data_IF_025284169629
#
_entry.id   IF_025284169629
#
_cell.length_a   1.000
_cell.length_b   1.000
_cell.length_c   1.000
_cell.angle_alpha   90.00
_cell.angle_beta   90.00
_cell.angle_gamma   90.00
#
_symmetry.space_group_name_H-M   'P 1'
#
loop_
_entity.id
_entity.type
_entity.pdbx_description
1 polymer ?
#
# COMPACT_ATOMS: atom_id res chain seq x y z
N UNK A 1 19.21 11.50 -81.48
CA UNK A 1 18.83 12.94 -80.80
C UNK A 1 19.16 12.54 -79.54
N UNK A 2 19.35 14.10 -78.64
CA UNK A 2 19.82 14.14 -77.29
C UNK A 2 18.85 12.79 -76.16
N UNK A 3 19.46 13.04 -75.19
CA UNK A 3 20.15 12.52 -74.18
C UNK A 3 20.20 12.78 -72.71
N UNK A 4 20.97 11.59 -71.90
CA UNK A 4 21.00 11.92 -70.49
C UNK A 4 19.79 11.75 -69.29
N UNK A 5 19.78 11.50 -68.22
CA UNK A 5 20.55 10.79 -66.98
C UNK A 5 19.89 10.63 -66.04
N UNK A 6 20.35 10.22 -64.89
CA UNK A 6 19.56 9.84 -63.38
C UNK A 6 19.81 10.98 -63.00
N UNK A 7 18.91 10.76 -61.71
CA UNK A 7 19.28 11.47 -60.56
C UNK A 7 18.10 11.99 -59.57
N UNK A 8 17.58 11.12 -58.46
CA UNK A 8 17.08 11.81 -57.41
C UNK A 8 16.91 12.89 -56.93
N UNK A 9 15.71 12.88 -56.24
CA UNK A 9 15.10 14.78 -55.28
C UNK A 9 13.90 13.53 -54.47
N UNK A 10 13.44 14.28 -53.34
CA UNK A 10 12.64 13.94 -52.33
C UNK A 10 11.50 14.86 -52.03
N UNK A 11 10.66 14.57 -50.80
CA UNK A 11 10.10 15.60 -50.33
C UNK A 11 8.58 16.41 -50.83
N UNK A 12 7.32 15.91 -49.87
CA UNK A 12 5.83 17.02 -49.61
C UNK A 12 5.40 17.46 -50.65
N UNK A 13 3.76 17.18 -50.51
CA UNK A 13 3.08 17.69 -49.61
C UNK A 13 1.67 17.15 -50.00
N UNK A 14 0.48 17.01 -48.56
CA UNK A 14 -0.97 17.54 -48.56
C UNK A 14 -2.51 16.50 -49.28
N UNK A 15 -3.17 16.08 -48.65
CA UNK A 15 -4.04 16.38 -48.23
C UNK A 15 -5.42 16.12 -49.60
N UNK A 16 -6.30 15.08 -49.15
CA UNK A 16 -7.47 14.91 -48.41
C UNK A 16 -8.89 14.36 -48.44
N UNK A 17 -9.34 13.04 -47.90
CA UNK A 17 -10.65 12.62 -47.64
C UNK A 17 -11.40 12.45 -49.15
N UNK A 18 -12.52 11.67 -49.28
CA UNK A 18 -13.59 11.59 -48.30
C UNK A 18 -14.87 10.06 -48.51
N UNK A 19 -15.02 9.57 -47.30
CA UNK A 19 -16.04 8.54 -47.20
C UNK A 19 -17.31 7.62 -48.31
N UNK A 20 -17.52 6.66 -48.16
CA UNK A 20 -18.14 6.18 -47.22
C UNK A 20 -18.61 4.57 -47.92
N UNK A 21 -18.70 3.98 -46.97
CA UNK A 21 -19.13 3.16 -45.40
C UNK A 21 -19.63 1.66 -45.51
N UNK A 22 -18.86 0.93 -44.07
CA UNK A 22 -19.63 0.32 -43.05
C UNK A 22 -19.04 0.17 -41.19
N UNK A 23 -20.05 1.34 -41.38
CA UNK A 23 -19.65 1.48 -39.87
C UNK A 23 -20.11 0.60 -38.44
N UNK A 24 -18.76 0.05 -38.01
CA UNK A 24 -18.66 -0.06 -37.01
C UNK A 24 -17.69 0.80 -36.15
N UNK A 25 -18.60 1.42 -35.65
CA UNK A 25 -17.74 2.54 -35.25
C UNK A 25 -17.10 2.38 -33.64
N UNK A 26 -15.76 1.72 -33.89
CA UNK A 26 -15.19 2.19 -32.08
C UNK A 26 -15.29 3.47 -32.07
N UNK A 27 -16.16 3.81 -31.02
CA UNK A 27 -16.35 5.04 -30.17
C UNK A 27 -14.66 5.12 -29.97
N UNK A 28 -14.47 6.80 -29.60
CA UNK A 28 -13.59 7.24 -28.78
C UNK A 28 -13.22 7.09 -27.69
N UNK A 29 -14.95 6.56 -27.11
CA UNK A 29 -15.00 6.49 -25.11
C UNK A 29 -15.33 5.01 -25.11
N UNK A 30 -14.77 3.89 -25.91
CA UNK A 30 -15.26 2.52 -25.40
C UNK A 30 -13.42 2.14 -24.69
N UNK A 31 -13.59 2.01 -23.61
CA UNK A 31 -12.41 1.24 -23.15
C UNK A 31 -12.33 -0.05 -23.40
N UNK A 32 -10.79 -0.38 -23.48
CA UNK A 32 -10.21 -2.00 -23.63
C UNK A 32 -9.82 -1.93 -22.40
N UNK A 33 -10.24 -3.34 -22.15
CA UNK A 33 -9.72 -4.37 -21.28
C UNK A 33 -8.67 -4.93 -21.25
N UNK A 34 -7.62 -4.63 -20.51
CA UNK A 34 -6.48 -6.29 -21.15
C UNK A 34 -5.61 -7.51 -20.39
N UNK A 35 -6.00 -6.67 -19.27
CA UNK A 35 -5.84 -7.92 -18.16
C UNK A 35 -6.42 -7.05 -16.78
N UNK A 36 -6.97 -8.37 -15.89
CA UNK A 36 -7.46 -8.33 -14.55
C UNK A 36 -6.29 -8.68 -13.55
N UNK A 37 -6.37 -8.48 -12.35
CA UNK A 37 -5.96 -9.05 -11.50
C UNK A 37 -6.83 -8.63 -10.47
N UNK A 38 -6.65 -9.73 -8.77
CA UNK A 38 -7.87 -9.74 -7.72
C UNK A 38 -6.28 -10.07 -6.98
N UNK A 39 -6.75 -8.82 -5.37
CA UNK A 39 -5.92 -9.22 -3.99
C UNK A 39 -6.95 -9.24 -3.27
N UNK A 40 -7.66 -9.89 -2.63
CA UNK A 40 -8.61 -10.13 -1.40
C UNK A 40 -9.55 -9.52 -2.37
N UNK A 41 -9.98 -8.07 -1.40
CA UNK A 41 -11.09 -7.66 -2.00
C UNK A 41 -10.72 -6.36 -3.50
N UNK A 42 -9.61 -6.51 -3.42
CA UNK A 42 -9.04 -4.91 -4.31
C UNK A 42 -8.78 -5.77 -6.05
N UNK A 43 -9.80 -4.90 -6.88
CA UNK A 43 -9.72 -6.06 -8.38
C UNK A 43 -8.72 -4.32 -9.10
N UNK A 44 -7.85 -5.11 -9.77
CA UNK A 44 -6.76 -4.21 -10.22
C UNK A 44 -7.22 -4.73 -12.35
N UNK A 45 -7.66 -3.62 -12.77
CA UNK A 45 -8.08 -3.73 -13.56
C UNK A 45 -7.24 -2.96 -14.60
N UNK A 46 -6.22 -3.26 -15.90
CA UNK A 46 -5.60 -2.88 -16.62
C UNK A 46 -5.80 -2.81 -18.42
N UNK A 47 -6.06 -1.75 -18.70
CA UNK A 47 -6.25 -1.45 -20.36
C UNK A 47 -6.03 -0.18 -20.87
N UNK A 48 -6.94 0.34 -21.77
CA UNK A 48 -6.46 1.55 -22.77
C UNK A 48 -7.85 2.14 -22.33
N UNK A 49 -7.80 4.04 -22.43
CA UNK A 49 -9.03 4.86 -22.41
C UNK A 49 -10.24 4.21 -20.80
N UNK A 50 -9.20 3.87 -19.69
CA UNK A 50 -10.18 3.53 -18.59
C UNK A 50 -10.59 4.70 -18.24
N UNK A 51 -12.25 4.55 -17.85
CA UNK A 51 -12.79 5.88 -17.28
C UNK A 51 -12.41 6.96 -17.96
N UNK A 52 -11.85 7.37 -18.83
CA UNK A 52 -11.74 8.51 -19.36
C UNK A 52 -12.77 9.55 -19.91
N UNK A 53 -13.56 9.11 -20.07
CA UNK A 53 -14.87 10.08 -20.18
C UNK A 53 -15.43 9.83 -18.44
N UNK A 54 -15.67 11.37 -18.27
CA UNK A 54 -15.98 11.69 -16.39
C UNK A 54 -17.27 11.09 -16.30
N UNK A 55 -18.28 10.74 -16.83
CA UNK A 55 -19.38 10.23 -16.79
C UNK A 55 -19.41 8.99 -16.48
N UNK A 56 -18.52 8.13 -17.40
CA UNK A 56 -18.75 6.70 -16.96
C UNK A 56 -18.57 6.24 -15.57
N UNK A 57 -18.68 5.20 -15.56
CA UNK A 57 -19.00 4.64 -14.10
C UNK A 57 -18.33 3.41 -14.19
N UNK A 58 -17.89 2.67 -12.74
CA UNK A 58 -18.03 0.86 -13.06
C UNK A 58 -18.81 0.36 -12.44
N UNK A 59 -19.22 -1.24 -13.06
CA UNK A 59 -20.46 -1.82 -12.11
C UNK A 59 -19.91 -3.62 -12.17
N UNK A 60 -19.94 -3.81 -10.63
CA UNK A 60 -18.93 -4.98 -11.04
C UNK A 60 -20.60 -6.08 -9.99
N UNK A 61 -20.22 -7.22 -10.34
CA UNK A 61 -21.38 -8.52 -10.08
C UNK A 61 -21.26 -9.33 -10.34
N UNK A 62 -22.37 -10.38 -9.82
CA UNK A 62 -22.20 -11.87 -10.82
C UNK A 62 -23.30 -11.57 -11.78
N UNK A 63 -23.18 -12.89 -12.79
CA UNK A 63 -23.67 -12.66 -13.80
C UNK A 63 -25.09 -12.84 -13.34
N UNK A 64 -25.30 -14.00 -12.53
CA UNK A 64 -26.66 -14.76 -12.21
C UNK A 64 -27.36 -13.67 -11.25
N UNK A 65 -27.46 -12.47 -11.66
CA UNK A 65 -27.95 -11.28 -10.60
C UNK A 65 -28.39 -10.22 -11.31
N UNK A 66 -29.48 -10.13 -11.24
CA UNK A 66 -30.45 -8.58 -11.30
C UNK A 66 -29.67 -7.25 -11.47
N UNK A 67 -28.77 -7.06 -10.95
CA UNK A 67 -28.12 -6.07 -10.31
C UNK A 67 -26.64 -5.92 -10.31
N UNK A 68 -25.93 -4.77 -10.64
CA UNK A 68 -24.60 -4.63 -10.39
C UNK A 68 -23.90 -3.67 -9.32
N UNK A 69 -23.31 -3.58 -8.53
CA UNK A 69 -22.76 -2.70 -7.42
C UNK A 69 -21.93 -1.90 -8.36
N UNK A 70 -21.73 -0.47 -7.56
CA UNK A 70 -20.62 0.52 -8.37
C UNK A 70 -19.58 0.41 -7.21
N UNK A 71 -18.39 -0.64 -7.69
CA UNK A 71 -17.27 -0.02 -6.68
C UNK A 71 -16.18 0.99 -6.49
N UNK A 72 -16.07 1.04 -4.87
CA UNK A 72 -15.62 2.11 -5.13
C UNK A 72 -13.63 2.14 -5.82
N UNK A 73 -13.44 3.47 -7.11
CA UNK A 73 -12.42 3.59 -6.66
C UNK A 73 -11.46 3.96 -6.11
N UNK A 74 -10.59 3.22 -6.04
CA UNK A 74 -9.44 3.63 -5.13
C UNK A 74 -8.52 4.87 -5.21
N UNK A 75 -8.62 4.17 -6.88
CA UNK A 75 -6.83 5.05 -8.06
C UNK A 75 -6.81 4.75 -9.37
N UNK A 76 -6.48 5.16 -9.84
CA UNK A 76 -6.83 5.32 -11.76
C UNK A 76 -5.46 5.92 -12.37
N UNK A 77 -4.38 5.16 -12.81
CA UNK A 77 -4.18 6.36 -13.99
C UNK A 77 -4.39 6.03 -16.08
N UNK A 78 -3.47 6.05 -16.42
CA UNK A 78 -3.50 6.21 -18.38
C UNK A 78 -4.04 4.74 -18.72
N UNK A 79 -3.62 3.55 -18.11
CA UNK A 79 -3.15 2.50 -17.85
C UNK A 79 -4.17 1.07 -17.09
N UNK A 80 -4.46 1.77 -16.03
CA UNK A 80 -4.98 0.39 -15.10
C UNK A 80 -6.09 1.79 -14.07
N UNK A 81 -7.12 1.30 -14.03
CA UNK A 81 -8.02 1.55 -12.74
C UNK A 81 -7.88 0.43 -11.51
N UNK A 82 -7.98 0.89 -10.46
CA UNK A 82 -7.59 0.06 -8.87
C UNK A 82 -9.32 0.36 -7.97
N UNK A 83 -10.16 -0.71 -8.21
CA UNK A 83 -11.23 -0.89 -7.46
C UNK A 83 -11.33 -1.81 -5.93
N UNK A 84 -12.25 -1.19 -5.07
CA UNK A 84 -12.19 -2.12 -4.10
C UNK A 84 -13.71 -2.62 -4.09
N UNK A 85 -13.97 -3.93 -4.27
CA UNK A 85 -15.14 -4.37 -4.46
C UNK A 85 -15.86 -4.70 -2.96
N UNK A 86 -17.17 -4.75 -3.39
CA UNK A 86 -18.09 -4.58 -1.84
C UNK A 86 -17.80 -5.85 -0.92
N UNK A 87 -17.95 -6.81 -1.83
CA UNK A 87 -17.54 -8.48 -0.96
C UNK A 87 -15.76 -8.76 -1.71
N UNK A 88 -15.31 -9.86 -1.08
CA UNK A 88 -14.41 -10.59 -1.58
C UNK A 88 -15.24 -11.59 -2.77
N UNK A 89 -14.88 -11.78 -4.52
CA UNK A 89 -15.86 -12.95 -5.11
C UNK A 89 -15.25 -14.20 -4.73
N UNK A 90 -16.23 -14.96 -4.83
CA UNK A 90 -16.24 -16.09 -4.83
C UNK A 90 -15.94 -16.64 -5.88
N UNK A 91 -15.80 -18.41 -6.49
CA UNK A 91 -15.40 -18.62 -7.84
C UNK A 91 -16.92 -18.91 -8.24
N UNK A 92 -16.77 -18.08 -9.56
CA UNK A 92 -17.80 -17.96 -10.42
C UNK A 92 -17.70 -16.60 -11.69
N UNK A 93 -18.90 -16.28 -12.46
CA UNK A 93 -18.53 -15.56 -13.47
C UNK A 93 -19.08 -14.26 -13.07
N UNK A 94 -18.75 -13.22 -13.38
CA UNK A 94 -19.05 -11.89 -12.74
C UNK A 94 -18.84 -11.20 -14.14
N UNK A 95 -19.33 -10.02 -14.00
CA UNK A 95 -19.27 -8.62 -15.41
C UNK A 95 -18.63 -7.89 -14.48
N UNK A 96 -17.91 -7.08 -15.51
CA UNK A 96 -17.23 -5.98 -15.47
C UNK A 96 -17.43 -5.34 -16.17
N UNK A 97 -18.20 -3.99 -15.86
CA UNK A 97 -18.63 -2.99 -16.79
C UNK A 97 -18.17 -1.51 -16.81
N UNK A 98 -17.84 -1.22 -17.69
CA UNK A 98 -17.18 0.49 -17.63
C UNK A 98 -18.40 1.52 -19.21
N UNK A 99 -19.01 2.24 -18.55
CA UNK A 99 -19.99 3.32 -18.84
C UNK A 99 -20.84 3.80 -18.12
N UNK A 100 -21.87 4.80 -18.75
CA UNK A 100 -22.90 6.15 -18.03
C UNK A 100 -23.46 5.30 -16.80
N UNK A 101 -23.84 4.24 -17.29
CA UNK A 101 -24.85 3.15 -16.72
C UNK A 101 -25.04 1.60 -16.89
N UNK A 102 -24.84 0.69 -15.94
CA UNK A 102 -25.03 -1.03 -16.17
C UNK A 102 -25.74 -1.30 -17.05
N UNK A 103 -26.77 -0.89 -17.45
CA UNK A 103 -28.12 -1.15 -18.74
C UNK A 103 -27.45 -0.74 -20.36
N UNK A 104 -26.41 0.05 -20.52
CA UNK A 104 -25.68 0.64 -21.96
C UNK A 104 -24.26 1.09 -21.28
N UNK A 105 -23.48 -0.07 -21.28
CA UNK A 105 -22.10 0.19 -21.08
C UNK A 105 -21.55 0.47 -22.21
N UNK A 106 -20.23 1.21 -22.13
CA UNK A 106 -19.27 1.42 -23.14
C UNK A 106 -18.24 0.19 -23.09
N UNK A 107 -18.03 -0.36 -22.36
CA UNK A 107 -17.43 -1.56 -22.20
C UNK A 107 -17.88 -2.92 -21.68
N UNK A 108 -17.61 -3.92 -21.61
CA UNK A 108 -18.83 -5.30 -21.01
C UNK A 108 -17.84 -6.40 -21.19
N UNK A 109 -17.79 -6.86 -20.18
CA UNK A 109 -15.95 -8.40 -19.74
C UNK A 109 -16.68 -9.34 -18.80
N UNK A 110 -16.61 -10.51 -19.22
CA UNK A 110 -16.92 -11.34 -18.52
C UNK A 110 -15.72 -11.73 -18.01
N UNK A 111 -15.78 -11.84 -15.98
CA UNK A 111 -14.48 -12.25 -15.70
C UNK A 111 -14.88 -13.51 -14.59
N UNK A 112 -13.93 -14.66 -15.23
CA UNK A 112 -14.11 -15.94 -14.16
C UNK A 112 -13.10 -16.32 -13.17
N UNK A 113 -13.64 -16.57 -11.68
CA UNK A 113 -13.02 -16.21 -10.85
C UNK A 113 -12.84 -18.26 -10.44
N UNK A 114 -11.23 -18.62 -10.41
CA UNK A 114 -11.29 -19.93 -10.25
C UNK A 114 -10.07 -19.73 -8.97
N UNK A 115 -10.27 -19.78 -8.23
CA UNK A 115 -9.57 -19.22 -6.95
C UNK A 115 -8.00 -20.28 -6.82
N UNK A 116 -6.70 -19.15 -6.97
CA UNK A 116 -6.93 -17.93 -6.68
C UNK A 116 -6.72 -17.11 -8.34
N UNK A 117 -7.63 -17.47 -9.26
CA UNK A 117 -7.08 -17.29 -10.03
C UNK A 117 -7.94 -16.14 -10.81
N UNK A 118 -7.82 -15.71 -11.77
CA UNK A 118 -9.05 -14.30 -12.56
C UNK A 118 -9.19 -14.42 -14.08
N UNK A 119 -9.66 -14.37 -14.80
CA UNK A 119 -9.28 -14.96 -16.45
C UNK A 119 -10.15 -13.83 -16.86
N UNK A 120 -10.05 -13.30 -17.85
CA UNK A 120 -11.04 -12.56 -18.74
C UNK A 120 -11.46 -13.33 -19.86
N UNK A 121 -12.67 -13.42 -20.17
CA UNK A 121 -13.70 -14.03 -20.96
C UNK A 121 -14.62 -13.15 -22.15
N UNK A 122 -13.89 -13.21 -23.26
CA UNK A 122 -14.75 -12.05 -24.08
C UNK A 122 -16.07 -12.46 -24.44
N UNK A 123 -17.13 -11.55 -24.88
CA UNK A 123 -18.13 -12.03 -25.55
C UNK A 123 -17.98 -11.44 -27.21
N UNK A 124 -18.05 -12.71 -27.57
CA UNK A 124 -18.76 -12.42 -29.25
C UNK A 124 -17.91 -12.23 -30.63
N UNK A 125 -16.29 -12.77 -30.14
CA UNK A 125 -15.66 -12.96 -31.15
C UNK A 125 -15.91 -14.04 -32.20
N UNK A 126 -16.11 -13.98 -33.14
CA UNK A 126 -16.58 -14.72 -34.31
C UNK A 126 -14.83 -15.37 -34.92
N UNK A 127 -14.97 -16.93 -35.40
CA UNK A 127 -13.63 -17.24 -35.96
C UNK A 127 -13.32 -17.05 -37.88
N UNK A 128 -12.46 -15.49 -37.23
CA UNK A 128 -11.88 -14.78 -38.45
C UNK A 128 -10.49 -14.47 -38.36
N UNK A 129 -9.53 -14.92 -38.08
CA UNK A 129 -8.02 -15.08 -38.95
C UNK A 129 -7.00 -16.10 -38.31
N UNK A 130 -6.51 -16.15 -39.27
CA UNK A 130 -5.41 -17.09 -39.36
C UNK A 130 -5.82 -19.21 -39.36
N UNK A 131 -5.67 -19.65 -40.83
CA UNK A 131 -5.96 -20.36 -40.55
C UNK A 131 -5.38 -21.95 -40.66
N UNK A 132 -5.44 -22.89 -39.69
CA UNK A 132 -5.23 -24.65 -39.68
C UNK A 132 -6.08 -25.57 -39.31
N UNK A 133 -6.06 -26.65 -39.91
CA UNK A 133 -7.45 -27.44 -39.34
C UNK A 133 -7.40 -28.33 -38.22
N UNK A 134 -8.18 -28.44 -37.51
CA UNK A 134 -8.46 -29.92 -37.20
C UNK A 134 -9.62 -29.52 -35.90
N UNK A 135 -11.15 -30.03 -37.21
CA UNK A 135 -11.58 -31.57 -36.39
C UNK A 135 -12.63 -31.17 -35.05
N UNK A 136 -14.04 -31.27 -35.08
CA UNK A 136 -14.99 -31.11 -34.31
C UNK A 136 -15.31 -31.27 -32.58
N UNK A 137 -15.28 -30.59 -31.76
CA UNK A 137 -16.15 -30.35 -30.53
C UNK A 137 -16.30 -29.58 -30.22
N UNK A 138 -17.06 -29.12 -29.70
CA UNK A 138 -17.85 -27.81 -29.18
C UNK A 138 -17.04 -27.19 -27.90
N UNK A 139 -16.30 -26.25 -28.24
CA UNK A 139 -15.85 -25.33 -27.11
C UNK A 139 -15.41 -24.39 -27.63
N UNK A 140 -16.03 -23.08 -27.13
CA UNK A 140 -15.62 -21.38 -27.55
C UNK A 140 -13.60 -21.62 -27.22
N UNK A 141 -13.33 -21.14 -28.12
CA UNK A 141 -11.75 -20.75 -28.11
C UNK A 141 -11.48 -19.18 -27.14
N UNK A 142 -11.72 -19.44 -25.73
CA UNK A 142 -11.25 -18.79 -24.87
C UNK A 142 -10.06 -18.19 -24.67
N UNK A 143 -9.41 -16.85 -24.79
CA UNK A 143 -8.54 -16.38 -24.73
C UNK A 143 -7.80 -16.44 -23.27
N UNK A 144 -7.27 -17.70 -23.05
CA UNK A 144 -6.92 -18.10 -21.71
C UNK A 144 -5.56 -17.69 -21.50
N UNK A 145 -5.57 -16.01 -20.77
CA UNK A 145 -4.23 -15.64 -20.41
C UNK A 145 -3.27 -15.87 -19.58
N UNK A 146 -3.41 -17.44 -19.53
CA UNK A 146 -2.81 -17.85 -18.53
C UNK A 146 -1.18 -17.71 -18.22
N UNK A 147 -1.11 -16.91 -16.94
CA UNK A 147 0.54 -16.75 -17.44
C UNK A 147 0.99 -17.31 -15.46
N UNK A 148 1.42 -18.13 -15.49
CA UNK A 148 1.79 -18.77 -14.23
C UNK A 148 2.80 -19.42 -14.68
N UNK A 149 3.32 -19.20 -16.09
CA UNK A 149 4.77 -19.09 -16.31
C UNK A 149 5.62 -18.49 -16.93
N UNK A 150 6.80 -17.67 -16.29
CA UNK A 150 7.64 -17.02 -17.01
C UNK A 150 8.45 -18.15 -17.86
N UNK A 151 8.51 -18.06 -19.33
CA UNK A 151 9.92 -18.51 -19.96
C UNK A 151 10.63 -18.53 -19.84
N UNK A 152 11.47 -19.60 -19.53
CA UNK A 152 12.64 -19.62 -18.81
C UNK A 152 14.08 -19.19 -20.05
N UNK A 153 13.09 -18.60 -21.15
CA UNK A 153 14.27 -17.93 -22.57
C UNK A 153 14.31 -16.53 -22.63
N UNK A 154 14.87 -16.02 -21.29
CA UNK A 154 15.66 -14.36 -21.52
C UNK A 154 15.40 -13.19 -21.84
N UNK A 155 14.19 -13.72 -22.59
CA UNK A 155 13.55 -12.42 -22.45
C UNK A 155 12.59 -11.56 -21.45
N UNK A 156 12.86 -10.79 -21.02
CA UNK A 156 11.91 -9.91 -20.01
C UNK A 156 10.54 -9.72 -20.24
N UNK A 157 9.44 -10.29 -18.80
CA UNK A 157 8.31 -10.24 -19.07
C UNK A 157 8.01 -8.61 -19.40
N UNK A 158 6.99 -7.81 -20.01
CA UNK A 158 6.92 -6.62 -19.90
C UNK A 158 6.12 -6.35 -18.30
N UNK A 159 7.19 -6.58 -17.38
CA UNK A 159 7.54 -5.59 -16.30
C UNK A 159 7.57 -4.24 -16.82
N UNK A 160 6.87 -2.99 -17.56
CA UNK A 160 7.52 -1.39 -17.50
C UNK A 160 7.71 -1.62 -16.21
N UNK A 161 8.87 -1.28 -15.95
CA UNK A 161 9.97 -0.77 -14.84
C UNK A 161 9.11 0.58 -14.73
N UNK A 162 7.88 0.97 -14.72
CA UNK A 162 7.00 2.53 -14.01
C UNK A 162 7.72 3.35 -13.40
N UNK A 163 8.40 2.59 -12.51
CA UNK A 163 8.96 3.94 -11.60
C UNK A 163 8.07 3.98 -10.42
N UNK A 164 7.19 2.80 -10.53
CA UNK A 164 5.74 2.81 -9.28
C UNK A 164 6.77 1.50 -8.02
N UNK A 165 7.65 1.23 -7.99
CA UNK A 165 8.32 0.79 -6.83
C UNK A 165 8.06 1.73 -5.78
N UNK A 166 7.44 3.07 -5.64
CA UNK A 166 7.36 3.92 -4.79
C UNK A 166 6.36 4.35 -4.58
N UNK A 167 5.08 3.17 -4.11
CA UNK A 167 3.52 3.64 -3.86
C UNK A 167 4.09 3.11 -2.21
N UNK A 168 4.34 4.19 -1.58
CA UNK A 168 5.04 3.65 0.06
C UNK A 168 3.82 3.20 0.73
N UNK A 169 2.73 3.63 0.69
CA UNK A 169 1.50 3.18 1.23
C UNK A 169 -0.08 3.46 0.52
N UNK A 170 -1.03 2.57 0.61
CA UNK A 170 -2.16 2.52 0.38
C UNK A 170 -2.78 3.47 1.17
N UNK A 171 -3.19 3.14 2.63
CA UNK A 171 -3.81 3.72 3.83
C UNK A 171 -2.76 4.05 5.08
N UNK A 172 -3.44 4.80 5.43
CA UNK A 172 -2.40 5.43 6.86
C UNK A 172 -3.22 5.83 8.10
N UNK A 173 -2.85 5.16 9.28
CA UNK A 173 -3.35 5.79 10.23
C UNK A 173 -3.06 6.95 10.92
N UNK A 174 -4.92 7.81 10.93
CA UNK A 174 -4.87 9.73 11.47
C UNK A 174 -4.62 9.31 12.61
N UNK A 175 -4.27 10.11 13.48
CA UNK A 175 -4.27 10.95 14.43
C UNK A 175 -4.33 12.50 14.36
N UNK A 176 -5.46 12.72 15.30
CA UNK A 176 -5.39 14.15 15.28
C UNK A 176 -6.54 14.25 16.87
N UNK A 177 -5.09 14.96 17.92
CA UNK A 177 -5.60 14.98 19.56
C UNK A 177 -6.62 16.38 19.50
N UNK A 178 -6.53 16.83 18.49
CA UNK A 178 -7.65 17.73 18.47
C UNK A 178 -9.18 17.65 18.11
N UNK A 179 -9.74 16.23 17.06
CA UNK A 179 -10.45 15.48 17.14
C UNK A 179 -10.79 14.59 18.09
N UNK A 180 -10.17 14.65 19.07
CA UNK A 180 -10.14 13.39 20.11
C UNK A 180 -9.59 12.20 19.65
N UNK A 181 -8.79 12.08 18.65
CA UNK A 181 -8.15 10.46 18.97
C UNK A 181 -7.61 9.68 19.81
N UNK A 182 -7.11 8.68 20.01
CA UNK A 182 -6.98 7.96 21.10
C UNK A 182 -5.34 6.80 20.22
N UNK A 183 -4.72 6.37 20.90
CA UNK A 183 -3.26 5.12 20.84
C UNK A 183 -4.70 4.18 20.48
N UNK A 184 -3.78 3.52 19.13
CA UNK A 184 -4.74 2.04 19.12
C UNK A 184 -3.48 1.23 19.94
N UNK A 185 -4.36 0.23 20.65
CA UNK A 185 -3.51 -0.58 21.82
C UNK A 185 -3.82 -2.27 20.56
N UNK A 186 -2.32 -2.80 20.51
CA UNK A 186 -2.27 -3.75 19.83
C UNK A 186 -2.78 -5.30 21.18
N UNK A 187 -3.92 -5.46 21.09
CA UNK A 187 -3.89 -6.47 22.23
C UNK A 187 -3.15 -7.63 22.15
N UNK A 188 -3.40 -8.59 23.31
CA UNK A 188 -2.31 -9.42 23.44
C UNK A 188 -0.87 -10.03 23.03
N UNK A 189 -0.01 -7.81 23.43
CA UNK A 189 1.46 -8.05 23.02
C UNK A 189 2.04 -7.70 23.97
N UNK A 190 1.77 -8.16 25.68
CA UNK A 190 1.96 -8.53 26.53
C UNK A 190 3.62 -9.14 26.81
N UNK A 191 3.54 -10.12 26.05
CA UNK A 191 5.27 -10.33 25.83
C UNK A 191 6.00 -10.33 24.62
N UNK A 192 5.36 -8.98 24.18
CA UNK A 192 6.60 -8.71 23.17
C UNK A 192 7.66 -7.31 23.93
N UNK A 193 8.58 -8.27 24.43
CA UNK A 193 9.87 -8.04 25.07
C UNK A 193 10.99 -7.18 23.70
N UNK A 194 11.87 -6.36 24.42
CA UNK A 194 13.07 -5.88 23.23
C UNK A 194 14.19 -6.37 24.54
N UNK A 195 15.26 -6.89 23.47
CA UNK A 195 16.63 -7.45 24.38
C UNK A 195 17.56 -6.22 23.98
N UNK A 196 18.93 -7.06 24.39
CA UNK A 196 20.31 -5.99 23.96
C UNK A 196 20.36 -5.29 22.36
N UNK A 197 19.67 -5.82 21.16
CA UNK A 197 19.28 -6.06 19.87
C UNK A 197 17.20 -5.92 20.19
N UNK A 198 17.52 -4.50 18.70
CA UNK A 198 16.18 -4.24 18.19
C UNK A 198 15.89 -2.71 17.06
N UNK A 199 14.73 -2.91 16.43
CA UNK A 199 14.18 -1.96 15.85
C UNK A 199 13.12 -1.42 16.11
N UNK A 200 12.85 -0.34 16.30
CA UNK A 200 11.49 0.28 16.35
C UNK A 200 11.57 1.26 15.11
N UNK A 201 10.66 1.28 14.05
CA UNK A 201 10.71 1.77 13.01
C UNK A 201 9.06 2.06 12.82
N UNK A 202 8.84 3.61 12.22
CA UNK A 202 8.22 4.12 11.17
C UNK A 202 7.31 5.06 10.12
N UNK A 203 6.78 5.13 8.83
CA UNK A 203 6.41 5.82 8.34
C UNK A 203 5.99 7.15 8.98
N UNK A 204 6.12 8.50 8.72
CA UNK A 204 5.25 9.14 9.53
C UNK A 204 4.65 10.34 8.39
N UNK A 205 3.98 10.75 8.83
CA UNK A 205 3.46 12.59 8.17
C UNK A 205 3.17 13.47 9.21
N UNK A 206 4.16 14.36 9.57
CA UNK A 206 4.06 15.19 10.58
C UNK A 206 3.18 16.42 10.50
N UNK A 207 1.82 16.44 10.65
CA UNK A 207 1.24 18.02 10.57
C UNK A 207 1.53 19.12 11.66
N UNK A 208 1.64 18.36 12.69
CA UNK A 208 2.33 19.43 13.93
C UNK A 208 2.56 18.85 14.67
N UNK A 209 4.10 19.40 15.08
CA UNK A 209 4.70 18.68 16.83
C UNK A 209 3.89 19.39 17.97
N UNK A 210 3.51 18.26 18.51
CA UNK A 210 2.51 18.11 19.74
C UNK A 210 3.46 17.59 20.97
N UNK A 211 2.55 18.04 22.40
CA UNK A 211 3.51 17.53 23.55
C UNK A 211 3.50 15.95 23.67
N UNK A 212 4.20 15.35 23.18
CA UNK A 212 4.22 13.63 22.74
C UNK A 212 3.95 12.98 22.37
N UNK A 213 4.16 13.55 20.88
CA UNK A 213 3.76 12.66 19.61
C UNK A 213 4.12 11.67 19.73
N UNK A 214 3.70 10.75 20.01
CA UNK A 214 3.91 9.22 20.38
C UNK A 214 3.31 8.53 18.89
N UNK A 215 4.91 7.20 18.72
CA UNK A 215 4.70 6.84 17.99
C UNK A 215 4.45 5.31 18.22
N UNK A 216 5.10 5.06 18.75
CA UNK A 216 5.21 3.37 19.52
C UNK A 216 4.97 3.62 21.08
N UNK A 217 4.46 3.12 22.35
CA UNK A 217 4.73 3.20 23.74
C UNK A 217 4.52 1.74 24.61
N UNK A 218 5.54 0.91 24.98
CA UNK A 218 5.00 0.17 25.84
C UNK A 218 5.38 0.47 27.45
N UNK A 219 3.99 1.20 27.50
CA UNK A 219 3.88 1.68 29.35
C UNK A 219 4.30 0.29 30.24
N UNK A 220 5.05 1.06 31.23
CA UNK A 220 5.65 -0.32 32.28
C UNK A 220 4.25 -0.61 33.48
N UNK A 221 2.99 0.03 33.12
CA UNK A 221 1.66 -0.46 34.02
C UNK A 221 2.16 0.36 35.42
N UNK A 222 2.97 0.72 35.89
CA UNK A 222 3.34 1.63 37.15
C UNK A 222 4.06 2.66 37.02
N UNK A 223 3.73 3.92 37.90
CA UNK A 223 5.20 4.88 38.34
C UNK A 223 4.65 6.23 37.36
N UNK A 224 4.59 5.84 35.81
CA UNK A 224 4.46 6.47 34.90
C UNK A 224 5.50 6.43 34.13
N UNK A 225 6.09 5.01 34.36
CA UNK A 225 7.49 4.32 33.88
C UNK A 225 7.16 3.49 32.42
N UNK A 226 8.28 3.42 31.37
CA UNK A 226 7.97 2.60 30.51
C UNK A 226 8.95 1.38 30.26
N UNK A 227 8.57 0.51 29.31
CA UNK A 227 9.89 -0.60 29.08
C UNK A 227 10.64 0.42 27.43
N UNK A 228 9.51 0.99 27.06
CA UNK A 228 10.30 1.80 25.70
C UNK A 228 9.13 2.35 25.19
N UNK A 229 9.84 3.60 24.39
CA UNK A 229 8.94 4.25 23.37
C UNK A 229 9.95 5.30 22.82
N UNK A 230 9.38 4.86 21.26
CA UNK A 230 9.46 5.83 19.96
C UNK A 230 8.13 7.07 19.67
N UNK A 231 9.47 8.44 19.81
CA UNK A 231 7.96 9.50 20.04
C UNK A 231 8.94 10.64 19.23
N UNK A 232 8.22 11.80 18.91
CA UNK A 232 8.50 13.06 18.26
C UNK A 232 7.71 14.47 19.28
N UNK A 233 8.79 15.13 19.78
CA UNK A 233 8.44 16.37 20.95
C UNK A 233 8.15 17.34 20.40
N UNK A 234 7.54 18.13 20.97
CA UNK A 234 6.84 19.46 20.36
C UNK A 234 8.10 20.33 20.15
N UNK A 235 9.58 19.96 20.19
CA UNK A 235 10.18 20.69 19.32
C UNK A 235 10.78 20.13 18.43
N UNK A 236 10.04 18.77 18.01
CA UNK A 236 10.10 18.16 16.56
C UNK A 236 11.20 17.21 16.38
N UNK A 237 11.88 17.17 17.52
CA UNK A 237 13.12 15.94 17.88
C UNK A 237 12.66 14.92 18.07
N UNK A 238 12.82 13.66 17.09
CA UNK A 238 12.85 12.19 17.19
C UNK A 238 13.54 11.93 18.67
N UNK A 239 12.37 10.58 19.67
CA UNK A 239 13.37 10.27 20.58
C UNK A 239 13.26 8.67 20.73
N UNK A 240 14.67 8.04 20.97
CA UNK A 240 14.32 7.10 21.62
C UNK A 240 14.31 6.78 23.22
N UNK A 241 13.45 6.39 23.62
CA UNK A 241 13.73 5.70 25.42
C UNK A 241 13.39 4.61 25.61
N UNK A 242 13.75 3.96 26.57
CA UNK A 242 13.69 2.83 27.24
C UNK A 242 14.06 3.05 28.40
N UNK A 243 13.21 2.46 29.88
CA UNK A 243 14.08 2.27 31.31
C UNK A 243 13.64 1.08 31.39
N UNK A 244 15.01 0.57 32.17
CA UNK A 244 15.72 -1.11 32.43
C UNK A 244 14.38 -1.54 33.71
N UNK A 245 14.72 -1.11 34.56
CA UNK A 245 13.25 -1.29 35.73
C UNK A 245 12.12 -1.34 35.42
N UNK A 246 11.55 -0.44 33.89
CA UNK A 246 10.39 0.05 34.13
C UNK A 246 9.86 1.17 35.16
N UNK A 247 10.22 1.98 35.95
CA UNK A 247 10.47 2.89 36.35
C UNK A 247 10.64 4.39 35.71
N UNK A 248 10.68 5.70 36.49
CA UNK A 248 10.80 6.73 36.16
C UNK A 248 12.01 7.41 36.22
N UNK A 249 12.94 6.55 37.37
CA UNK A 249 13.87 6.87 37.99
C UNK A 249 15.74 6.48 36.86
N UNK A 250 15.24 5.35 36.71
CA UNK A 250 17.01 4.76 35.73
C UNK A 250 16.04 4.98 34.62
N UNK A 251 16.23 6.18 33.34
CA UNK A 251 16.49 6.01 32.05
C UNK A 251 17.44 6.76 31.26
N UNK A 252 17.19 5.51 30.15
CA UNK A 252 17.77 5.86 28.57
C UNK A 252 17.62 6.54 27.50
N UNK A 253 16.96 7.25 27.65
CA UNK A 253 17.21 8.50 26.31
C UNK A 253 17.88 9.27 25.24
N UNK A 254 17.60 8.91 23.91
CA UNK A 254 18.19 9.35 23.31
C UNK A 254 17.60 10.46 21.81
N UNK A 255 18.27 11.35 21.57
CA UNK A 255 16.92 12.36 21.28
C UNK A 255 17.83 12.63 19.50
N UNK A 256 17.27 13.17 18.64
CA UNK A 256 17.75 13.61 17.31
C UNK A 256 18.48 14.85 17.35
N UNK A 257 19.68 15.07 16.53
CA UNK A 257 20.01 16.72 16.22
C UNK A 257 19.30 17.63 15.59
N UNK A 258 18.59 16.92 15.07
CA UNK A 258 17.73 17.79 13.57
C UNK A 258 16.13 17.12 13.71
N UNK A 259 15.14 18.16 13.23
CA UNK A 259 13.70 17.69 13.47
C UNK A 259 13.53 17.11 12.46
N UNK A 260 12.28 16.05 12.65
CA UNK A 260 11.59 14.96 12.07
C UNK A 260 10.69 16.19 10.84
N UNK A 261 11.27 16.24 9.21
CA UNK A 261 10.07 17.29 8.68
C UNK A 261 8.68 17.40 8.68
N UNK A 262 7.74 18.07 8.59
CA UNK A 262 6.85 18.54 8.94
C UNK A 262 5.98 18.26 7.09
N UNK A 263 4.41 18.09 6.85
CA UNK A 263 4.02 17.65 6.01
C UNK A 263 4.77 16.92 4.52
N UNK A 264 5.39 16.33 5.34
CA UNK A 264 5.74 15.02 3.85
C UNK A 264 5.85 13.74 4.98
N UNK A 265 5.80 12.70 4.30
CA UNK A 265 6.04 11.38 4.46
C UNK A 265 7.61 11.21 5.06
N UNK A 266 8.26 10.70 6.26
CA UNK A 266 9.38 10.65 6.52
C UNK A 266 9.68 9.52 7.18
N UNK A 267 10.68 8.40 6.62
CA UNK A 267 11.07 7.50 7.90
C UNK A 267 12.04 7.38 8.65
N UNK A 268 11.50 7.30 9.89
CA UNK A 268 12.11 7.23 10.85
C UNK A 268 12.20 5.88 11.75
N UNK A 269 13.31 5.49 12.03
CA UNK A 269 14.14 4.47 13.20
C UNK A 269 14.78 5.02 14.62
N UNK A 270 14.53 3.87 15.53
CA UNK A 270 15.34 3.51 16.71
C UNK A 270 16.05 2.02 16.81
N UNK A 271 16.98 1.90 16.83
CA UNK A 271 17.65 0.81 16.95
C UNK A 271 18.31 0.79 17.95
N UNK A 272 18.60 -0.01 18.63
CA UNK A 272 19.68 -0.97 19.32
C UNK A 272 20.70 -1.83 18.89
N UNK A 273 22.18 -1.83 18.86
CA UNK A 273 22.90 -2.68 18.28
C UNK A 273 23.68 -2.82 19.46
N UNK A 274 23.62 -3.68 20.25
CA UNK A 274 24.61 -4.61 21.74
C UNK A 274 24.87 -3.16 22.62
N UNK A 275 23.85 -2.47 23.09
CA UNK A 275 24.12 -1.05 23.83
C UNK A 275 24.55 -0.15 22.80
N UNK A 276 24.38 0.16 21.24
CA UNK A 276 24.52 1.09 20.51
C UNK A 276 23.03 1.56 19.82
N UNK A 277 22.90 2.50 21.09
CA UNK A 277 21.54 3.07 20.53
C UNK A 277 21.93 4.27 19.08
N UNK A 278 21.04 4.02 18.19
CA UNK A 278 20.42 4.81 17.17
C UNK A 278 19.67 5.34 16.64
N UNK A 279 19.11 6.70 16.31
CA UNK A 279 18.14 7.36 15.62
C UNK A 279 18.85 7.57 14.09
N UNK A 280 17.44 7.22 13.39
CA UNK A 280 17.32 7.51 12.04
C UNK A 280 15.73 8.42 11.34
N UNK A 281 16.83 9.46 10.43
CA UNK A 281 15.57 10.32 9.76
C UNK A 281 15.56 10.41 8.35
N UNK A 282 15.06 9.41 7.62
CA UNK A 282 14.81 9.38 5.74
C UNK A 282 16.19 8.52 5.61
N UNK A 283 17.01 7.34 6.82
CA UNK A 283 17.78 6.29 6.67
C UNK A 283 19.05 7.22 7.07
N UNK A 284 19.17 8.48 7.00
CA UNK A 284 20.38 8.95 7.89
C UNK A 284 20.37 8.74 9.34
N UNK A 285 21.98 8.31 9.57
CA UNK A 285 21.95 8.55 11.15
C UNK A 285 21.92 10.14 12.10
N UNK A 286 21.02 9.80 12.82
CA UNK A 286 20.39 11.58 13.48
C UNK A 286 21.20 11.65 15.13
N UNK A 287 21.05 10.69 15.34
CA UNK A 287 22.05 10.72 17.01
C UNK A 287 22.64 9.36 17.11
N UNK A 288 22.95 8.94 17.62
CA UNK A 288 23.90 7.56 18.55
C UNK A 288 24.57 7.91 19.97
N UNK A 289 24.14 7.25 20.73
CA UNK A 289 24.49 6.96 21.87
C UNK A 289 24.48 5.45 22.54
N UNK A 290 26.32 5.43 23.31
CA UNK A 290 25.96 4.10 23.91
C UNK A 290 25.67 4.11 25.10
N UNK A 291 25.04 2.76 25.55
CA UNK A 291 24.16 2.69 26.77
C UNK A 291 25.11 1.01 27.23
N UNK A 292 24.28 1.15 29.05
CA UNK A 292 24.57 -0.18 29.74
C UNK A 292 23.29 -0.74 29.94
N UNK A 293 22.51 -1.44 29.42
CA UNK A 293 21.19 -2.10 29.73
C UNK A 293 20.40 -2.21 28.89
N UNK A 294 19.33 -2.59 28.73
CA UNK A 294 17.64 -2.96 27.73
C UNK A 294 16.57 -2.46 28.51
N UNK A 295 15.55 -2.86 27.54
CA UNK A 295 14.31 -2.31 27.85
C UNK A 295 14.04 -3.03 29.05
N UNK A 296 13.24 -2.52 30.19
CA UNK A 296 12.50 -3.84 31.01
C UNK A 296 11.51 -4.39 30.13
N UNK A 297 11.65 -5.90 31.06
CA UNK A 297 10.63 -7.15 30.72
C UNK A 297 9.62 -7.14 31.79
N UNK A 298 8.41 -6.50 31.56
CA UNK A 298 7.51 -6.57 32.52
C UNK A 298 5.86 -7.28 32.17
N UNK A 299 5.57 -7.02 31.00
CA UNK A 299 4.70 -7.45 30.39
C UNK A 299 2.95 -7.17 31.03
N UNK A 300 2.72 -6.22 31.65
CA UNK A 300 1.99 -5.84 32.41
C UNK A 300 1.00 -5.02 31.42
N UNK A 301 1.62 -4.29 30.22
CA UNK A 301 1.08 -4.02 28.97
C UNK A 301 1.20 -4.14 27.65
N UNK A 302 -0.11 -3.89 27.02
CA UNK A 302 -0.13 -3.64 25.13
C UNK A 302 0.65 -2.76 24.65
N UNK A 303 1.35 -2.95 23.15
CA UNK A 303 1.83 -2.24 22.94
C UNK A 303 1.05 -1.09 22.49
N UNK A 304 1.05 0.26 22.20
CA UNK A 304 0.47 1.35 22.05
C UNK A 304 0.64 2.08 20.39
N UNK A 305 0.21 2.21 19.54
CA UNK A 305 0.83 2.99 18.14
C UNK A 305 -0.59 4.52 18.32
N UNK A 306 0.47 5.64 18.19
CA UNK A 306 0.19 7.12 17.98
C UNK A 306 -0.51 7.36 18.97
N UNK A 307 -0.03 6.96 20.18
CA UNK A 307 -0.20 7.56 21.03
C UNK A 307 0.38 6.47 22.99
N UNK A 308 -0.13 6.88 23.98
CA UNK A 308 -0.01 5.98 25.14
C UNK A 308 -1.40 5.39 25.99
N UNK A 309 -1.83 4.51 26.39
CA UNK A 309 -2.65 3.58 27.05
C UNK A 309 -1.98 3.49 28.58
N UNK A 310 -1.58 4.74 28.91
CA UNK A 310 -0.94 4.41 30.70
C UNK A 310 -2.12 4.52 31.53
N UNK A 311 -3.50 5.44 31.12
CA UNK A 311 -3.77 6.21 32.07
C UNK A 311 -5.17 7.27 31.59
N UNK A 312 -5.92 6.44 32.00
CA UNK A 312 -7.74 7.43 31.83
C UNK A 312 -7.38 9.03 31.83
N UNK A 313 -7.64 9.87 30.33
CA UNK A 313 -7.54 10.81 30.36
C UNK A 313 -6.83 11.64 30.44
N UNK A 314 -5.03 11.14 30.05
CA UNK A 314 -3.62 11.27 29.57
C UNK A 314 -3.65 10.99 28.54
N UNK A 315 -3.72 11.66 27.47
CA UNK A 315 -3.36 11.35 25.69
C UNK A 315 -2.40 11.84 25.72
N UNK A 316 -1.41 11.41 25.31
CA UNK A 316 0.03 11.98 24.66
C UNK A 316 0.05 11.48 23.15
N UNK A 317 -1.05 12.20 21.96
CA UNK A 317 -1.46 11.50 21.17
C UNK A 317 -0.68 12.74 20.11
N UNK A 318 -0.04 11.68 18.60
CA UNK A 318 0.58 12.62 17.91
C UNK A 318 -0.32 13.48 17.11
N UNK A 319 0.04 14.28 16.30
CA UNK A 319 -0.72 15.26 15.15
C UNK A 319 -0.18 14.88 14.26
N UNK A 320 -0.50 13.75 13.43
CA UNK A 320 -0.33 13.70 12.20
C UNK A 320 -0.82 11.98 11.48
N UNK A 321 -0.49 11.25 10.61
CA UNK A 321 -0.69 9.88 10.08
C UNK A 321 1.03 9.13 10.31
N UNK A 322 0.69 8.07 10.99
CA UNK A 322 1.61 6.62 10.87
C UNK A 322 1.32 5.92 9.80
N UNK A 323 2.47 5.13 9.53
CA UNK A 323 2.25 4.09 8.37
C UNK A 323 3.66 3.15 8.91
N UNK A 324 3.07 2.14 8.36
CA UNK A 324 4.67 0.60 8.19
C UNK A 324 5.18 0.60 9.37
N UNK A 325 4.28 0.57 10.90
CA UNK A 325 4.97 0.55 12.15
C UNK A 325 5.51 -0.92 12.19
N UNK A 326 7.12 -1.07 12.63
CA UNK A 326 7.44 -1.98 12.55
C UNK A 326 8.33 -2.52 13.80
N UNK A 327 7.94 -3.24 14.39
CA UNK A 327 8.30 -4.07 15.73
C UNK A 327 9.91 -5.14 15.42
N UNK A 328 10.79 -5.16 16.16
CA UNK A 328 11.69 -6.15 15.43
C UNK A 328 12.50 -6.50 16.65
N UNK A 329 13.13 -7.40 16.55
CA UNK A 329 14.38 -8.66 17.75
C UNK A 329 15.75 -8.49 17.12
N UNK A 330 16.14 -7.33 16.21
CA UNK A 330 17.36 -7.67 15.97
C UNK A 330 17.65 -5.91 15.12
N UNK A 331 19.02 -5.47 15.18
CA UNK A 331 19.19 -4.19 14.63
C UNK A 331 19.16 -4.09 13.21
N UNK A 332 18.35 -3.68 12.26
CA UNK A 332 18.19 -3.65 10.96
C UNK A 332 18.71 -2.91 10.80
N UNK A 333 19.29 -1.85 11.22
CA UNK A 333 20.50 -0.55 10.67
C UNK A 333 21.24 -0.18 11.59
N UNK A 334 22.61 -0.82 11.19
CA UNK A 334 23.91 -0.62 12.14
C UNK A 334 24.28 1.08 11.74
N UNK A 335 23.52 1.37 10.55
CA UNK A 335 24.62 3.12 9.91
C UNK A 335 23.67 2.98 9.12
N UNK A 336 23.62 4.90 8.11
CA UNK A 336 22.74 5.19 7.17
C UNK A 336 22.74 4.26 6.08
N UNK A 337 21.58 4.49 5.67
CA UNK A 337 20.43 3.22 4.75
C UNK A 337 19.94 3.69 3.58
N UNK A 338 19.24 3.52 2.85
CA UNK A 338 18.27 3.83 1.71
C UNK A 338 16.93 3.39 2.45
N UNK A 339 15.93 4.11 3.03
CA UNK A 339 14.66 3.59 3.42
C UNK A 339 14.25 2.72 2.22
N UNK A 340 13.48 1.79 2.50
CA UNK A 340 12.89 0.84 1.50
C UNK A 340 11.45 2.02 1.12
N UNK A 341 10.71 1.71 -0.52
CA UNK A 341 9.82 2.59 -0.59
C UNK A 341 8.73 1.84 -1.11
N UNK A 342 8.60 0.44 -0.69
CA UNK A 342 7.60 -0.41 -1.13
C UNK A 342 7.08 -0.55 0.62
N UNK A 343 5.97 -1.09 0.83
CA UNK A 343 5.21 -1.79 2.54
C UNK A 343 6.49 -2.72 2.48
N UNK A 344 6.75 -2.94 3.88
CA UNK A 344 7.73 -3.99 4.57
C UNK A 344 7.24 -5.37 4.55
N UNK A 345 8.11 -6.60 4.05
CA UNK A 345 7.71 -8.04 3.92
C UNK A 345 8.13 -8.16 5.88
N UNK A 346 6.88 -9.19 6.19
CA UNK A 346 7.07 -9.95 7.53
C UNK A 346 8.34 -10.36 7.31
N UNK A 347 9.57 -10.94 8.72
CA UNK A 347 10.63 -12.34 8.56
C UNK A 347 10.54 -12.86 9.45
N UNK A 348 11.23 -13.88 10.37
CA UNK A 348 10.85 -14.28 11.47
C UNK A 348 11.46 -13.34 12.27
N UNK A 349 12.08 -12.48 12.95
CA UNK A 349 12.23 -11.08 13.31
C UNK A 349 11.13 -9.71 13.86
N UNK A 350 10.31 -9.95 12.99
CA UNK A 350 9.25 -9.16 12.59
C UNK A 350 8.49 -9.42 13.64
N UNK A 351 8.23 -8.83 14.96
CA UNK A 351 7.53 -8.86 16.34
C UNK A 351 6.19 -8.62 16.04
N UNK A 352 5.89 -7.06 15.41
CA UNK A 352 5.18 -6.26 14.87
C UNK A 352 5.07 -5.78 13.37
N UNK A 353 3.95 -5.92 13.09
CA UNK A 353 4.11 -4.98 11.43
C UNK A 353 2.95 -4.98 11.13
N UNK A 354 2.35 -3.21 11.05
CA UNK A 354 1.42 -2.72 11.22
C UNK A 354 1.45 -1.82 9.92
N UNK A 355 0.76 -2.00 8.62
CA UNK A 355 0.52 -1.63 7.11
C UNK A 355 -0.64 -0.43 7.46
N UNK A 356 -1.38 -0.39 8.01
CA UNK A 356 -2.83 0.53 7.97
C UNK A 356 -3.62 0.34 5.97
N UNK A 357 -2.95 -0.03 5.40
CA UNK A 357 -3.44 -0.35 3.91
C UNK A 357 -4.54 -1.09 3.98
N UNK A 358 -5.33 -2.13 5.15
CA UNK A 358 -6.10 -3.10 5.35
C UNK A 358 -6.90 -2.78 6.66
N UNK A 359 -6.89 -1.51 7.83
CA UNK A 359 -7.03 -1.36 8.63
C UNK A 359 -5.92 -1.54 9.65
N UNK A 360 -6.31 -1.78 11.05
CA UNK A 360 -5.61 -2.29 12.29
C UNK A 360 -4.81 -3.83 12.00
N UNK A 361 -4.63 -4.30 11.09
CA UNK A 361 -4.29 -5.91 10.85
C UNK A 361 -2.52 -5.82 11.17
N UNK A 362 -2.40 -7.00 12.16
CA UNK A 362 -0.89 -7.35 12.54
C UNK A 362 -0.50 -7.99 11.65
N UNK A 363 0.26 -8.23 10.68
CA UNK A 363 1.57 -9.40 10.06
C UNK A 363 2.69 -10.00 10.63
N UNK A 364 2.75 -8.55 12.42
CA UNK A 364 3.80 -9.52 13.45
C UNK A 364 3.68 -10.73 14.06
N UNK A 365 4.78 -11.21 14.51
CA UNK A 365 4.57 -12.70 15.49
C UNK A 365 3.78 -12.50 16.67
N UNK A 366 3.67 -11.26 17.12
CA UNK A 366 2.78 -10.94 18.62
C UNK A 366 2.15 -9.97 18.47
N UNK A 367 0.59 -10.08 19.26
CA UNK A 367 -0.13 -8.93 19.21
C UNK A 367 -1.45 -9.35 18.21
N UNK A 368 -2.54 -9.54 18.28
CA UNK A 368 -4.01 -9.12 17.88
C UNK A 368 -3.75 -7.95 16.79
N UNK A 369 -4.68 -8.17 15.73
CA UNK A 369 -5.66 -6.64 14.78
C UNK A 369 -5.86 -6.26 16.11
N UNK A 370 -5.63 -4.76 15.49
CA UNK A 370 -6.40 -3.56 16.32
C UNK A 370 -7.37 -3.71 15.43
N UNK A 371 -8.62 -3.53 15.86
CA UNK A 371 -9.92 -2.94 15.68
C UNK A 371 -10.38 -1.44 16.02
N UNK A 372 -10.57 -0.78 15.06
CA UNK A 372 -10.27 0.94 14.70
C UNK A 372 -11.84 0.99 15.59
N UNK A 373 -11.49 1.91 16.68
CA UNK A 373 -12.68 2.92 16.76
C UNK A 373 -13.10 3.95 16.70
N UNK A 374 -14.29 4.15 16.94
CA UNK A 374 -14.53 5.63 16.66
C UNK A 374 -13.79 6.88 16.77
N UNK A 375 -12.45 6.95 17.54
CA UNK A 375 -11.46 7.67 17.54
C UNK A 375 -10.39 7.14 16.65
N UNK A 376 -10.50 6.49 15.83
CA UNK A 376 -9.75 5.99 14.73
C UNK A 376 -9.89 5.89 13.51
N UNK A 377 -9.45 6.36 12.56
CA UNK A 377 -9.49 6.67 11.09
C UNK A 377 -8.64 6.65 10.03
N UNK A 378 -8.57 6.11 9.35
CA UNK A 378 -7.94 5.12 8.13
C UNK A 378 -7.92 6.31 6.94
N UNK A 379 -6.82 7.08 6.41
CA UNK A 379 -6.58 7.98 5.27
C UNK A 379 -5.84 7.54 4.28
N UNK A 380 -6.51 8.01 3.16
CA UNK A 380 -5.43 7.67 1.94
C UNK A 380 -4.23 8.92 1.69
N UNK A 381 -2.87 7.37 1.61
CA UNK A 381 -1.92 8.26 1.72
C UNK A 381 -1.45 9.31 0.55
N UNK A 382 -2.34 9.34 -0.46
CA UNK A 382 -2.36 10.21 -1.40
C UNK A 382 -3.20 11.86 -1.12
N UNK A 383 -4.08 11.71 0.22
CA UNK A 383 -5.29 12.85 0.67
C UNK A 383 -3.93 13.48 1.28
N UNK A 384 -2.62 13.80 1.40
CA UNK A 384 -1.69 14.22 2.32
C UNK A 384 -0.76 15.70 1.44
#
# INVERSE_FOLDING_TARGET
MLSARLVIGQIMTAVLAIHLLSSAAWSADSSVVLQVRIDGQRLYVYGEQLLVNPDHKVYFGSQDLDYLFEPRLLDKNESRIKLLLPFQPVPGRYWLKIGPNQDDPATEVSLLFNDPRVTIELPGVAKTALGADLSEDGASAVQVVNVDQCPESGEKCLTEDDGLDNVFCGSAASFNPREGSQAMTVSNSQELHLDDEYTVEARVFIQEYVRGGILVDKYSGSGRGREYRLSIGKDGLLRGWFTPDGTLVDDFAIYSNIQVPKNRWTHVAYTNESGQLRLFIDGAVVAEKQVRGRPAQLGYQNVAIGGNNCCPGYYEVINGLIDEVRISDIARYAGSFEPPRREFDPDPHTLLLMHFTAGGENLGLIGDDVIPSEFHSMVSCAAT
#
